data_IF_165492508225
#
_entry.id   IF_165492508225
#
_cell.length_a   1.000
_cell.length_b   1.000
_cell.length_c   1.000
_cell.angle_alpha   90.00
_cell.angle_beta   90.00
_cell.angle_gamma   90.00
#
_symmetry.space_group_name_H-M   'P 1'
#
loop_
_entity.id
_entity.type
_entity.pdbx_description
1 polymer ?
#
# COMPACT_ATOMS: atom_id res chain seq x y z
N UNK A 1 -3.46 16.73 24.46
CA UNK A 1 -2.57 15.34 23.74
C UNK A 1 -1.45 16.05 22.58
N UNK A 2 -0.57 15.38 23.61
CA UNK A 2 0.44 16.06 22.87
C UNK A 2 0.92 14.93 21.73
N UNK A 3 0.89 15.86 20.62
CA UNK A 3 1.19 14.65 19.37
C UNK A 3 2.68 14.25 19.20
N UNK A 4 2.70 12.89 18.91
CA UNK A 4 3.87 12.36 18.68
C UNK A 4 4.25 11.90 17.69
N UNK A 5 5.11 12.26 16.84
CA UNK A 5 5.47 11.83 15.35
C UNK A 5 6.55 10.65 14.85
N UNK A 6 5.89 9.70 14.99
CA UNK A 6 6.21 8.22 14.94
C UNK A 6 6.96 8.25 13.31
N UNK A 7 6.85 8.88 12.98
CA UNK A 7 8.01 8.48 11.78
C UNK A 7 6.98 7.70 10.28
N UNK A 8 5.64 7.72 10.97
CA UNK A 8 5.21 6.75 9.32
C UNK A 8 3.70 7.84 9.11
N UNK A 9 3.85 7.71 7.35
CA UNK A 9 2.93 8.35 6.39
C UNK A 9 1.50 7.97 6.82
N UNK A 10 0.59 9.06 6.46
CA UNK A 10 -0.57 8.65 6.35
C UNK A 10 -0.67 7.22 5.77
N UNK A 11 -0.37 7.18 4.32
CA UNK A 11 -0.43 5.92 3.29
C UNK A 11 0.35 5.21 4.21
N UNK A 12 1.15 4.86 4.09
CA UNK A 12 1.60 3.68 5.45
C UNK A 12 1.09 2.82 6.16
N UNK A 13 0.20 4.37 7.33
CA UNK A 13 -0.58 3.78 8.31
C UNK A 13 -1.77 3.02 7.75
N UNK A 14 -2.32 3.51 6.11
CA UNK A 14 -3.33 2.80 5.88
C UNK A 14 -3.15 1.55 5.45
N UNK A 15 -2.12 1.44 4.87
CA UNK A 15 -1.46 0.14 4.33
C UNK A 15 -1.67 -1.24 5.52
N UNK A 16 -0.54 -0.68 6.61
CA UNK A 16 -0.43 -1.46 7.67
C UNK A 16 -1.57 -1.81 8.61
N UNK A 17 -2.65 -1.12 8.62
CA UNK A 17 -3.73 -1.08 9.37
C UNK A 17 -4.93 -1.45 8.55
N UNK A 18 -4.72 -2.04 7.57
CA UNK A 18 -5.90 -2.39 6.04
C UNK A 18 -6.74 -1.45 6.16
N UNK A 19 -6.86 -0.13 6.05
CA UNK A 19 -7.82 0.89 6.10
C UNK A 19 -7.50 1.79 3.95
N UNK A 20 -8.29 2.64 4.41
CA UNK A 20 -8.36 3.37 3.60
C UNK A 20 -9.19 3.39 1.77
N UNK A 21 -8.60 3.17 1.12
CA UNK A 21 -9.45 3.10 -0.42
C UNK A 21 -8.62 1.49 -0.57
N UNK A 22 -9.21 0.83 0.25
CA UNK A 22 -8.99 -0.53 -0.02
C UNK A 22 -10.42 -1.43 -0.49
N UNK A 23 -10.44 -1.65 -1.55
CA UNK A 23 -11.81 -1.67 -2.12
C UNK A 23 -12.25 -3.29 -1.28
N UNK A 24 -11.36 -4.48 -1.40
CA UNK A 24 -12.04 -5.14 -0.17
C UNK A 24 -12.18 -4.94 1.12
N UNK A 25 -12.33 -4.11 1.84
CA UNK A 25 -12.41 -3.15 3.30
C UNK A 25 -13.59 -2.86 2.91
N UNK A 26 -13.78 -2.02 2.00
CA UNK A 26 -14.86 -1.25 1.18
C UNK A 26 -15.94 -1.64 1.23
N UNK A 27 -15.88 -3.00 0.36
CA UNK A 27 -16.69 -3.70 -0.12
C UNK A 27 -17.58 -4.93 1.14
N UNK A 28 -16.75 -4.87 1.82
CA UNK A 28 -16.92 -6.05 3.71
C UNK A 28 -18.06 -4.99 4.05
N UNK A 29 -17.43 -3.58 4.45
CA UNK A 29 -18.40 -2.39 5.08
C UNK A 29 -19.53 -2.13 4.03
N UNK A 30 -19.87 -2.55 2.49
CA UNK A 30 -20.99 -1.96 1.95
C UNK A 30 -20.55 -0.34 1.82
N UNK A 31 -19.46 0.07 1.63
CA UNK A 31 -19.18 1.13 0.96
C UNK A 31 -18.42 0.80 -0.43
N UNK A 32 -18.05 0.03 -1.15
CA UNK A 32 -18.33 -0.04 -3.01
C UNK A 32 -19.02 -1.22 -3.36
N UNK A 33 -19.50 -1.43 -4.69
CA UNK A 33 -19.88 -2.35 -5.46
C UNK A 33 -19.06 -3.55 -5.52
N UNK A 34 -18.20 -3.45 -5.39
CA UNK A 34 -16.57 -4.44 -5.87
C UNK A 34 -15.37 -4.10 -5.35
N UNK A 35 -15.12 -5.13 -4.80
CA UNK A 35 -14.08 -5.83 -3.95
C UNK A 35 -12.94 -5.46 -4.98
N UNK A 36 -12.85 -5.62 -6.03
CA UNK A 36 -11.96 -5.96 -7.56
C UNK A 36 -10.98 -4.51 -7.62
N UNK A 37 -9.44 -4.94 -7.29
CA UNK A 37 -8.77 -3.80 -8.25
C UNK A 37 -8.91 -3.73 -9.90
N UNK A 38 -8.01 -3.25 -10.00
CA UNK A 38 -8.56 -2.72 -11.66
C UNK A 38 -7.66 -3.80 -12.44
N UNK A 39 -6.26 -4.76 -11.73
CA UNK A 39 -6.11 -5.24 -12.53
C UNK A 39 -7.02 -6.99 -12.66
N UNK A 40 -8.25 -6.86 -11.88
CA UNK A 40 -8.83 -8.07 -11.30
C UNK A 40 -8.50 -8.94 -10.46
N UNK A 41 -8.05 -8.81 -9.14
CA UNK A 41 -7.93 -9.58 -8.33
C UNK A 41 -8.52 -8.58 -7.36
N UNK A 42 -8.95 -9.48 -6.16
CA UNK A 42 -9.27 -9.20 -4.97
C UNK A 42 -8.16 -7.61 -4.37
N UNK A 43 -8.78 -6.57 -3.91
CA UNK A 43 -7.90 -5.29 -3.81
C UNK A 43 -7.90 -5.56 -1.81
N UNK A 44 -6.63 -6.37 -1.91
CA UNK A 44 -6.70 -6.43 -0.63
C UNK A 44 -4.62 -6.14 -0.24
N UNK A 45 -4.83 -5.78 1.31
CA UNK A 45 -3.33 -5.15 1.62
C UNK A 45 -2.57 -6.11 1.32
N UNK A 46 -2.54 -7.63 1.22
CA UNK A 46 -1.28 -8.58 0.86
C UNK A 46 -1.63 -8.20 -0.98
N UNK A 47 -2.47 -7.97 -1.99
CA UNK A 47 -2.87 -7.44 -3.36
C UNK A 47 -1.30 -6.71 -3.40
N UNK A 48 -2.23 -5.58 -2.97
CA UNK A 48 -1.27 -4.42 -3.02
C UNK A 48 0.25 -4.01 -2.73
N UNK A 49 0.68 -4.90 -1.42
CA UNK A 49 1.83 -5.34 -1.34
C UNK A 49 2.65 -5.96 -1.94
N UNK A 50 2.15 -7.18 -2.26
CA UNK A 50 3.23 -8.03 -3.33
C UNK A 50 2.24 -8.88 -4.34
N UNK A 51 1.71 -8.05 -5.00
CA UNK A 51 1.12 -8.83 -6.18
C UNK A 51 0.35 -8.01 -6.74
N UNK A 52 0.06 -6.76 -6.63
CA UNK A 52 -0.30 -5.72 -7.68
C UNK A 52 0.74 -5.68 -8.95
N UNK A 53 -0.13 -6.23 -9.82
CA UNK A 53 0.59 -5.82 -11.16
C UNK A 53 0.84 -3.86 -11.66
N UNK A 54 -0.05 -3.33 -11.21
CA UNK A 54 -0.24 -1.96 -11.04
C UNK A 54 1.03 -1.07 -10.45
N UNK A 55 1.41 -2.25 -9.42
CA UNK A 55 2.49 -1.26 -8.76
C UNK A 55 3.42 -2.55 -8.34
N UNK A 56 3.89 -2.79 -9.90
CA UNK A 56 4.93 -3.90 -10.00
C UNK A 56 6.22 -3.02 -10.05
N UNK A 57 6.47 -1.89 -10.38
CA UNK A 57 7.98 -1.10 -10.49
C UNK A 57 7.77 -0.37 -9.05
N UNK A 58 6.76 0.14 -8.20
CA UNK A 58 7.21 0.60 -6.93
C UNK A 58 8.16 -0.41 -6.01
N UNK A 59 7.07 -1.82 -6.35
CA UNK A 59 7.18 -3.05 -5.45
C UNK A 59 8.80 -3.21 -5.96
N UNK A 60 9.27 -3.54 -7.09
CA UNK A 60 10.64 -3.91 -7.23
C UNK A 60 11.25 -2.87 -6.27
N UNK A 61 11.32 -1.67 -6.37
CA UNK A 61 11.84 -0.49 -5.86
C UNK A 61 11.96 -1.06 -4.31
N UNK A 62 10.76 -1.03 -3.29
CA UNK A 62 10.51 -1.48 -2.30
C UNK A 62 11.58 -2.99 -2.09
N UNK A 63 11.37 -3.80 -2.84
CA UNK A 63 11.98 -5.55 -2.63
C UNK A 63 13.99 -5.02 -2.53
N UNK A 64 14.26 -4.35 -3.56
CA UNK A 64 15.59 -3.57 -3.62
C UNK A 64 15.78 -3.49 -2.42
N UNK A 65 15.13 -2.17 -1.66
CA UNK A 65 15.68 -1.10 -0.63
C UNK A 65 15.35 -2.46 0.64
N UNK A 66 14.61 -3.03 0.78
CA UNK A 66 14.39 -4.15 1.98
C UNK A 66 15.53 -5.27 2.35
N UNK A 67 15.80 -5.77 0.74
CA UNK A 67 16.82 -6.40 0.75
C UNK A 67 18.34 -6.26 1.53
N UNK A 68 18.31 -4.62 0.12
CA UNK A 68 19.87 -3.68 0.40
C UNK A 68 20.08 -3.62 2.34
N UNK A 69 18.74 -3.32 3.29
CA UNK A 69 18.58 -3.70 4.35
C UNK A 69 19.00 -5.62 5.03
N UNK A 70 19.35 -5.98 4.15
CA UNK A 70 19.52 -7.24 4.83
C UNK A 70 18.64 -7.98 5.14
N UNK A 71 17.24 -7.68 4.82
CA UNK A 71 15.82 -8.49 5.05
C UNK A 71 15.59 -8.58 3.68
N UNK A 72 15.19 -10.40 4.01
CA UNK A 72 14.77 -11.40 2.94
C UNK A 72 13.17 -11.01 2.33
N UNK A 73 13.63 -11.03 0.80
CA UNK A 73 11.46 -10.98 0.20
C UNK A 73 11.29 -11.90 -0.40
N UNK A 74 10.06 -12.49 0.31
CA UNK A 74 9.10 -11.62 0.67
C UNK A 74 9.29 -11.48 2.26
N UNK A 75 9.44 -10.34 3.00
CA UNK A 75 8.72 -10.40 3.80
C UNK A 75 7.64 -9.45 4.98
N UNK A 76 7.03 -9.95 5.84
CA UNK A 76 6.04 -9.48 6.55
C UNK A 76 5.39 -8.22 6.76
N UNK A 77 4.70 -7.39 6.40
CA UNK A 77 4.03 -6.17 7.18
C UNK A 77 4.57 -5.34 8.41
N UNK A 78 5.00 -6.48 9.71
CA UNK A 78 5.64 -6.20 10.62
C UNK A 78 6.93 -5.83 10.33
N UNK A 79 7.78 -6.90 9.78
CA UNK A 79 9.25 -6.50 8.92
C UNK A 79 9.59 -5.03 8.75
N UNK A 80 8.26 -4.75 7.72
CA UNK A 80 8.52 -3.40 7.03
C UNK A 80 8.35 -2.25 7.82
N UNK A 81 7.13 -2.57 8.79
CA UNK A 81 6.94 -1.55 9.67
C UNK A 81 8.39 -1.06 10.78
N UNK A 82 9.25 -1.65 11.17
CA UNK A 82 10.42 -1.47 11.88
C UNK A 82 11.33 -0.47 11.13
N UNK A 83 11.62 0.12 11.99
CA UNK A 83 12.73 1.57 11.83
C UNK A 83 13.64 1.65 10.65
N UNK A 84 14.42 0.61 10.54
CA UNK A 84 14.85 0.41 9.52
C UNK A 84 14.10 0.11 8.42
N UNK A 85 13.34 -0.27 7.56
CA UNK A 85 12.70 -0.24 6.60
C UNK A 85 11.54 0.33 6.39
N UNK A 86 10.63 0.78 7.43
CA UNK A 86 9.62 2.19 7.72
C UNK A 86 9.64 3.19 6.72
N UNK A 87 10.68 3.88 6.54
CA UNK A 87 11.07 5.00 5.58
C UNK A 87 11.05 4.45 4.17
N UNK A 88 11.34 3.43 3.55
CA UNK A 88 11.45 2.39 2.15
C UNK A 88 9.30 1.88 1.96
N UNK A 89 8.81 1.34 3.40
CA UNK A 89 7.68 1.35 3.02
C UNK A 89 6.20 2.86 3.14
N UNK A 90 6.56 3.90 4.23
CA UNK A 90 6.47 4.86 3.64
C UNK A 90 6.44 5.45 2.02
N UNK A 91 7.71 5.25 1.32
CA UNK A 91 8.17 5.88 0.15
C UNK A 91 7.06 5.10 -1.18
N UNK A 92 6.67 3.68 -1.01
CA UNK A 92 6.19 2.78 -1.73
C UNK A 92 4.73 2.95 -1.21
N UNK A 93 4.41 3.54 -0.33
CA UNK A 93 2.68 3.50 -0.17
C UNK A 93 1.98 5.32 -0.49
N UNK A 94 2.90 5.79 -0.80
CA UNK A 94 3.35 6.79 -1.13
C UNK A 94 3.29 6.90 -2.42
N UNK A 95 3.80 6.27 -3.17
CA UNK A 95 3.77 6.09 -5.02
C UNK A 95 2.82 4.82 -5.11
N UNK A 96 2.49 4.20 -4.77
CA UNK A 96 0.90 3.41 -5.16
C UNK A 96 0.14 4.08 -5.23
N UNK A 97 -0.55 4.68 -3.44
CA UNK A 97 -1.36 5.01 -3.47
C UNK A 97 -1.74 6.53 -4.35
N UNK A 98 -0.67 7.45 -4.69
CA UNK A 98 -1.05 8.24 -5.66
C UNK A 98 -1.57 8.19 -6.99
N UNK A 99 -0.91 7.03 -7.08
CA UNK A 99 -0.81 6.55 -8.76
C UNK A 99 -2.32 5.39 -8.96
N UNK A 100 -3.03 5.17 -7.93
CA UNK A 100 -4.21 4.25 -7.85
C UNK A 100 -5.09 5.82 -7.83
N UNK A 101 -5.38 6.64 -7.07
CA UNK A 101 -5.72 8.19 -6.85
C UNK A 101 -5.80 8.62 -8.23
N UNK A 102 -4.64 8.90 -9.26
CA UNK A 102 -4.65 9.45 -10.04
C UNK A 102 -5.45 8.83 -11.25
N UNK A 103 -5.48 7.47 -11.11
CA UNK A 103 -6.10 6.41 -11.87
C UNK A 103 -7.62 6.38 -11.76
N UNK A 104 -7.89 6.41 -10.47
CA UNK A 104 -9.57 6.85 -10.06
C UNK A 104 -9.66 8.15 -10.69
N UNK A 105 -9.25 9.15 -10.58
CA UNK A 105 -9.84 10.57 -11.15
C UNK A 105 -10.01 10.41 -12.54
N UNK A 106 -9.23 9.94 -13.37
CA UNK A 106 -8.91 9.71 -14.48
C UNK A 106 -10.55 9.32 -14.91
N UNK A 107 -10.72 8.19 -14.81
CA UNK A 107 -11.91 7.10 -14.93
C UNK A 107 -13.44 8.11 -14.55
N UNK A 108 -13.21 9.11 -13.45
CA UNK A 108 -14.16 9.80 -12.89
C UNK A 108 -14.76 10.71 -13.65
N UNK A 109 -13.78 11.35 -14.75
CA UNK A 109 -13.76 12.71 -15.47
C UNK A 109 -14.32 12.25 -17.24
N UNK A 110 -14.46 11.08 -17.00
CA UNK A 110 -15.07 9.81 -18.51
C UNK A 110 -16.54 9.40 -18.61
#
# INVERSE_FOLDING_TARGET
MQRVNIGISHNAAQIITGHGRIKSTLHRLKLSESDQCRCGQPDTVEHIVYDCKEGEVERKELQEKISGEGVAWPCTLEEMAQERTLGHLCKFAEAVIKKREEIERRQSNT
#
